data_IF_727441187965
#
_entry.id   IF_727441187965
#
_cell.length_a   1.000
_cell.length_b   1.000
_cell.length_c   1.000
_cell.angle_alpha   90.00
_cell.angle_beta   90.00
_cell.angle_gamma   90.00
#
_symmetry.space_group_name_H-M   'P 1'
#
loop_
_entity.id
_entity.type
_entity.pdbx_description
1 polymer ?
#
# COMPACT_ATOMS: atom_id res chain seq x y z
N UNK A 1 -16.13 -7.78 12.05
CA UNK A 1 -17.31 -7.20 12.50
C UNK A 1 -16.80 -6.02 11.85
N UNK A 2 -17.27 -6.17 10.49
CA UNK A 2 -17.32 -4.99 9.08
C UNK A 2 -17.70 -3.49 9.80
N UNK A 3 -17.00 -2.23 9.81
CA UNK A 3 -17.49 -0.82 10.32
C UNK A 3 -18.70 -0.80 9.09
N UNK A 4 -19.76 -0.16 9.79
CA UNK A 4 -20.22 0.18 9.00
C UNK A 4 -20.24 1.40 8.20
N UNK A 5 -19.98 1.88 6.91
CA UNK A 5 -19.46 3.05 5.99
C UNK A 5 -20.38 4.21 6.36
N UNK A 6 -19.69 5.15 7.34
CA UNK A 6 -20.57 6.46 7.60
C UNK A 6 -21.60 7.20 6.78
N UNK A 7 -20.85 7.15 5.40
CA UNK A 7 -20.82 7.97 4.23
C UNK A 7 -22.10 7.06 3.02
N UNK A 8 -22.43 5.82 3.82
CA UNK A 8 -23.22 4.94 2.67
C UNK A 8 -24.52 6.13 1.96
N UNK A 9 -25.58 6.44 3.40
CA UNK A 9 -26.31 7.15 2.89
C UNK A 9 -26.00 8.49 2.47
N UNK A 10 -24.92 9.15 2.20
CA UNK A 10 -24.71 10.31 1.61
C UNK A 10 -24.63 9.73 0.02
N UNK A 11 -23.96 8.77 -0.02
CA UNK A 11 -23.68 8.69 -1.51
C UNK A 11 -24.43 8.08 -2.40
N UNK A 12 -25.86 7.08 -1.14
CA UNK A 12 -26.88 6.70 -2.32
C UNK A 12 -27.79 8.35 -3.03
N UNK A 13 -27.96 9.43 -1.92
CA UNK A 13 -28.64 10.54 -2.26
C UNK A 13 -28.67 11.26 -4.00
N UNK A 14 -27.83 11.46 -4.05
CA UNK A 14 -28.21 11.14 -5.77
C UNK A 14 -28.32 10.66 -6.68
N UNK A 15 -28.69 9.01 -6.35
CA UNK A 15 -29.09 8.34 -7.12
C UNK A 15 -30.74 8.27 -6.88
N UNK A 16 -30.76 8.33 -5.50
CA UNK A 16 -32.30 8.23 -5.05
C UNK A 16 -32.91 9.65 -5.45
N UNK A 17 -32.26 10.76 -5.18
CA UNK A 17 -32.78 12.08 -5.96
C UNK A 17 -33.11 11.95 -7.10
N UNK A 18 -32.48 11.68 -8.06
CA UNK A 18 -32.57 11.47 -8.91
C UNK A 18 -33.43 10.38 -9.91
N UNK A 19 -33.42 9.25 -9.37
CA UNK A 19 -34.85 8.36 -9.42
C UNK A 19 -35.95 8.44 -9.20
N UNK A 20 -36.32 9.16 -7.95
CA UNK A 20 -37.75 10.12 -7.62
C UNK A 20 -37.83 11.34 -8.24
N UNK A 21 -36.96 12.00 -9.22
CA UNK A 21 -37.31 12.77 -9.38
C UNK A 21 -37.63 12.44 -11.09
N UNK A 22 -36.89 12.05 -11.49
CA UNK A 22 -37.32 10.92 -12.69
C UNK A 22 -38.64 10.12 -13.16
N UNK A 23 -38.78 10.24 -12.18
CA UNK A 23 -40.16 9.09 -11.65
C UNK A 23 -41.50 9.73 -11.60
N UNK A 24 -41.07 11.05 -10.96
CA UNK A 24 -41.91 11.78 -11.12
C UNK A 24 -42.81 12.76 -12.01
N UNK A 25 -41.50 13.17 -12.81
CA UNK A 25 -41.49 13.39 -13.80
C UNK A 25 -42.33 12.89 -14.69
N UNK A 26 -42.26 11.43 -14.83
CA UNK A 26 -42.40 10.23 -16.04
C UNK A 26 -44.33 10.35 -15.36
N UNK A 27 -44.34 10.52 -13.96
CA UNK A 27 -45.91 10.47 -13.73
C UNK A 27 -46.76 11.80 -13.98
N UNK A 28 -45.93 13.24 -13.81
CA UNK A 28 -46.50 13.88 -13.99
C UNK A 28 -46.99 14.15 -15.57
N UNK A 29 -45.90 13.68 -16.72
CA UNK A 29 -46.17 13.24 -18.06
C UNK A 29 -47.49 12.56 -18.42
N UNK A 30 -47.65 11.40 -17.83
CA UNK A 30 -48.69 10.98 -18.17
C UNK A 30 -50.15 11.19 -18.02
N UNK A 31 -49.84 11.65 -16.46
CA UNK A 31 -50.95 12.53 -15.96
C UNK A 31 -51.66 13.89 -16.80
N UNK A 32 -50.80 14.63 -17.78
CA UNK A 32 -51.49 15.95 -18.07
C UNK A 32 -51.77 15.39 -19.55
N UNK A 33 -53.33 16.17 -19.49
CA UNK A 33 -53.95 16.13 -20.96
C UNK A 33 -53.33 16.99 -22.08
N UNK A 34 -52.69 18.13 -22.16
CA UNK A 34 -52.42 19.26 -22.68
C UNK A 34 -51.26 19.82 -22.43
N UNK A 35 -49.79 19.31 -22.87
CA UNK A 35 -48.49 19.99 -22.71
C UNK A 35 -48.91 21.50 -23.04
N UNK A 36 -48.19 22.62 -22.46
CA UNK A 36 -47.49 23.40 -22.83
C UNK A 36 -46.11 23.90 -23.33
N UNK A 37 -45.89 24.74 -24.20
CA UNK A 37 -44.17 24.81 -24.50
C UNK A 37 -43.09 24.91 -23.40
N UNK A 38 -43.84 25.77 -22.40
CA UNK A 38 -43.15 25.82 -21.28
C UNK A 38 -42.94 24.36 -20.25
N UNK A 39 -43.96 23.84 -20.28
CA UNK A 39 -43.82 22.67 -19.82
C UNK A 39 -42.97 21.47 -20.28
N UNK A 40 -43.07 21.78 -21.51
CA UNK A 40 -42.09 20.86 -22.65
C UNK A 40 -40.79 20.65 -22.07
N UNK A 41 -39.87 22.02 -22.08
CA UNK A 41 -38.95 22.65 -22.20
C UNK A 41 -38.37 22.16 -20.34
N UNK A 42 -39.42 22.22 -19.35
CA UNK A 42 -39.09 22.18 -17.92
C UNK A 42 -38.86 20.75 -17.66
N UNK A 43 -39.44 20.15 -18.70
CA UNK A 43 -39.66 18.43 -18.47
C UNK A 43 -38.36 17.58 -19.05
N UNK A 44 -37.76 18.13 -20.67
CA UNK A 44 -36.79 18.12 -20.63
C UNK A 44 -35.18 18.36 -19.80
N UNK A 45 -35.37 19.51 -19.77
CA UNK A 45 -34.32 19.63 -18.46
C UNK A 45 -34.44 18.94 -16.89
N UNK A 46 -35.18 18.83 -16.58
CA UNK A 46 -35.60 18.28 -15.61
C UNK A 46 -35.10 16.46 -15.74
N UNK A 47 -35.35 15.91 -16.64
CA UNK A 47 -34.90 14.72 -17.36
C UNK A 47 -33.76 14.39 -17.41
N UNK A 48 -32.81 15.79 -17.58
CA UNK A 48 -31.23 15.80 -17.97
C UNK A 48 -30.62 16.27 -16.60
N UNK A 49 -31.30 16.74 -15.70
CA UNK A 49 -30.91 16.74 -14.28
C UNK A 49 -31.19 15.81 -13.70
N UNK A 50 -32.36 14.32 -13.89
CA UNK A 50 -32.32 13.14 -13.33
C UNK A 50 -31.24 12.17 -13.60
N UNK A 51 -30.99 12.18 -14.88
CA UNK A 51 -29.78 11.23 -15.33
C UNK A 51 -28.52 11.72 -15.00
N UNK A 52 -28.41 12.76 -15.09
CA UNK A 52 -27.11 13.55 -14.37
C UNK A 52 -26.92 13.06 -12.64
N UNK A 53 -27.94 13.50 -11.80
CA UNK A 53 -27.81 12.76 -10.35
C UNK A 53 -27.82 11.53 -10.63
N UNK A 54 -28.38 10.76 -11.67
CA UNK A 54 -28.08 8.61 -11.31
C UNK A 54 -26.84 8.51 -11.45
N UNK A 55 -26.31 9.16 -12.47
CA UNK A 55 -24.86 9.15 -13.30
C UNK A 55 -24.10 9.26 -12.24
N UNK A 56 -24.17 10.49 -11.20
CA UNK A 56 -23.34 10.79 -10.20
C UNK A 56 -23.52 9.67 -8.91
N UNK A 57 -24.86 9.25 -8.71
CA UNK A 57 -24.80 8.62 -7.85
C UNK A 57 -24.31 7.07 -7.78
N UNK A 58 -23.90 6.73 -9.08
CA UNK A 58 -23.22 5.26 -9.80
C UNK A 58 -21.51 5.78 -9.68
N UNK A 59 -21.33 7.12 -10.35
CA UNK A 59 -19.64 7.50 -9.96
C UNK A 59 -19.13 7.05 -8.39
N UNK A 60 -19.83 7.63 -7.65
CA UNK A 60 -19.95 7.89 -6.15
C UNK A 60 -19.78 6.33 -5.57
N UNK A 61 -20.66 5.73 -6.30
CA UNK A 61 -20.53 3.67 -5.81
C UNK A 61 -19.26 3.85 -6.06
N UNK A 62 -18.43 3.53 -7.50
CA UNK A 62 -17.48 3.16 -8.50
C UNK A 62 -16.05 3.40 -7.09
N UNK A 63 -16.11 4.51 -6.30
CA UNK A 63 -14.76 5.15 -5.87
C UNK A 63 -14.24 4.81 -5.23
N UNK A 64 -14.80 3.67 -3.86
CA UNK A 64 -13.91 2.53 -3.20
C UNK A 64 -13.07 1.33 -3.72
N UNK A 65 -12.00 2.14 -3.71
CA UNK A 65 -11.41 0.42 -4.06
C UNK A 65 -11.14 -0.32 -2.42
N UNK A 66 -11.58 -1.70 -3.21
CA UNK A 66 -11.65 -2.62 -2.06
C UNK A 66 -10.33 -2.83 -1.81
N UNK A 67 -10.50 -2.34 -0.40
CA UNK A 67 -8.88 -3.41 0.62
C UNK A 67 -8.59 -4.68 0.07
N UNK A 68 -7.78 -5.21 -0.24
CA UNK A 68 -7.23 -6.34 -0.39
C UNK A 68 -7.32 -7.44 0.99
N UNK A 69 -7.87 -8.02 0.82
CA UNK A 69 -8.05 -9.36 1.94
C UNK A 69 -6.23 -9.40 2.35
N UNK A 70 -6.59 -8.76 4.16
CA UNK A 70 -5.03 -9.33 4.42
C UNK A 70 -5.39 -10.70 5.51
N UNK A 71 -4.07 -11.07 5.45
CA UNK A 71 -3.75 -12.35 6.21
C UNK A 71 -3.46 -12.02 7.56
N UNK A 72 -3.44 -13.03 8.40
CA UNK A 72 -2.63 -12.86 9.75
C UNK A 72 -1.03 -13.48 9.45
N UNK A 73 0.01 -12.93 9.39
CA UNK A 73 1.45 -13.42 9.03
C UNK A 73 1.51 -14.44 10.47
N UNK A 74 2.42 -15.67 9.70
CA UNK A 74 2.80 -16.53 10.30
C UNK A 74 4.47 -16.17 11.10
N UNK A 75 4.09 -15.70 12.60
CA UNK A 75 5.89 -16.11 12.53
C UNK A 75 5.39 -15.33 14.33
N UNK A 76 6.55 -14.95 14.94
CA UNK A 76 6.61 -14.15 16.25
C UNK A 76 7.13 -12.67 15.50
N UNK A 77 6.57 -11.82 16.99
CA UNK A 77 6.87 -10.05 16.50
C UNK A 77 8.07 -9.91 17.62
N UNK A 78 8.89 -9.75 16.52
CA UNK A 78 10.33 -9.45 17.35
C UNK A 78 11.10 -8.15 16.66
N UNK A 79 12.21 -7.94 16.84
CA UNK A 79 13.16 -7.03 17.05
C UNK A 79 14.58 -7.40 17.57
N UNK A 80 15.31 -7.56 16.34
CA UNK A 80 16.93 -7.91 15.92
C UNK A 80 17.59 -7.12 15.71
N UNK A 81 18.86 -6.67 16.07
CA UNK A 81 19.90 -6.41 15.33
C UNK A 81 21.28 -7.28 15.51
N UNK A 82 22.02 -6.97 14.42
CA UNK A 82 23.53 -7.47 14.56
C UNK A 82 23.78 -7.07 15.65
N UNK A 83 24.85 -7.98 16.45
CA UNK A 83 25.58 -7.67 18.06
C UNK A 83 26.71 -6.72 18.05
N UNK A 84 27.52 -6.45 16.47
CA UNK A 84 28.48 -5.70 16.66
C UNK A 84 27.99 -3.78 15.66
N UNK A 85 26.68 -3.40 15.73
CA UNK A 85 26.35 -2.29 15.26
C UNK A 85 26.34 -1.30 16.58
N UNK A 86 27.59 0.22 15.41
CA UNK A 86 27.21 0.93 16.39
C UNK A 86 25.73 1.53 17.40
N UNK A 87 25.85 2.44 18.53
CA UNK A 87 24.43 2.57 19.14
C UNK A 87 23.91 3.22 17.97
N UNK A 88 24.33 4.28 17.27
CA UNK A 88 24.25 5.43 16.62
C UNK A 88 23.52 4.90 15.18
N UNK A 89 24.22 3.67 14.92
CA UNK A 89 23.17 2.93 13.60
C UNK A 89 22.04 2.22 14.29
N UNK A 90 22.21 1.72 15.62
CA UNK A 90 20.77 1.04 16.27
C UNK A 90 19.60 2.00 16.08
N UNK A 91 20.21 3.14 16.48
CA UNK A 91 19.04 4.20 17.09
C UNK A 91 18.79 4.79 15.59
N UNK A 92 19.18 4.51 14.65
CA UNK A 92 18.39 4.94 13.27
C UNK A 92 17.51 3.95 12.24
N UNK A 93 18.58 3.10 12.75
CA UNK A 93 17.86 1.32 12.02
C UNK A 93 16.58 1.56 13.32
N UNK A 94 16.92 1.51 13.90
CA UNK A 94 15.35 1.28 15.54
C UNK A 94 13.99 2.38 14.50
N UNK A 95 14.78 3.44 14.65
CA UNK A 95 13.78 4.44 14.20
C UNK A 95 13.23 4.34 12.69
N UNK A 96 13.62 3.96 11.55
CA UNK A 96 13.42 3.75 10.08
C UNK A 96 12.67 2.76 10.23
N UNK A 97 12.97 1.29 10.87
CA UNK A 97 12.33 0.32 11.20
C UNK A 97 10.61 0.64 11.71
N UNK A 98 10.78 1.40 12.76
CA UNK A 98 9.61 1.63 13.48
C UNK A 98 8.41 2.67 12.48
N UNK A 99 8.77 3.81 11.95
CA UNK A 99 8.80 4.28 10.85
C UNK A 99 7.65 3.81 9.68
N UNK A 100 8.34 2.52 8.99
CA UNK A 100 7.83 2.27 8.14
C UNK A 100 6.72 0.84 8.32
N UNK A 101 6.66 0.49 9.87
CA UNK A 101 5.91 -0.54 10.06
C UNK A 101 4.64 0.40 10.51
N UNK A 102 4.92 1.48 11.30
CA UNK A 102 3.50 2.01 11.58
C UNK A 102 2.97 3.33 10.39
N UNK A 103 3.81 3.22 9.67
CA UNK A 103 3.16 4.46 8.35
C UNK A 103 3.13 3.76 7.07
N UNK A 104 3.72 2.75 7.03
CA UNK A 104 3.10 1.58 5.48
C UNK A 104 2.10 0.51 5.67
N UNK A 105 2.10 -0.55 4.64
CA UNK A 105 1.29 -1.72 4.81
C UNK A 105 2.22 -2.76 5.06
N UNK A 106 3.80 -2.32 5.48
CA UNK A 106 4.79 -3.35 5.80
C UNK A 106 4.20 -3.91 7.47
N UNK A 107 4.81 -5.04 7.33
CA UNK A 107 4.47 -6.07 8.79
C UNK A 107 5.82 -6.98 9.14
N UNK A 108 7.13 -7.00 8.25
CA UNK A 108 8.14 -7.73 8.55
C UNK A 108 9.36 -6.55 8.15
N UNK A 109 10.15 -6.59 8.21
CA UNK A 109 11.56 -5.94 7.93
C UNK A 109 13.06 -6.53 8.32
N UNK A 110 13.58 -6.59 7.15
CA UNK A 110 15.06 -7.08 7.10
C UNK A 110 15.61 -6.30 6.77
N UNK A 111 17.09 -5.63 6.71
CA UNK A 111 17.68 -4.75 6.44
C UNK A 111 19.32 -5.66 6.49
N UNK A 112 19.54 -5.29 5.13
CA UNK A 112 20.70 -6.35 4.83
C UNK A 112 21.82 -5.28 4.24
N UNK A 113 23.49 -5.54 4.32
CA UNK A 113 24.19 -4.78 3.95
C UNK A 113 25.42 -5.57 3.93
N UNK A 114 26.09 -5.29 2.47
CA UNK A 114 27.37 -6.54 2.28
C UNK A 114 27.20 -7.57 3.10
N UNK A 115 26.32 -8.05 2.67
CA UNK A 115 25.61 -9.51 2.78
C UNK A 115 25.52 -10.09 4.44
N UNK A 116 25.60 -8.73 5.20
CA UNK A 116 24.88 -9.20 7.01
C UNK A 116 23.49 -8.51 6.87
N UNK A 117 23.31 -8.90 7.55
CA UNK A 117 21.17 -9.11 8.11
C UNK A 117 21.99 -8.10 9.61
N UNK A 118 21.73 -6.36 9.14
CA UNK A 118 21.15 -5.27 10.23
C UNK A 118 20.84 -5.40 11.00
N UNK A 119 19.22 -5.68 10.44
CA UNK A 119 18.05 -5.37 11.54
C UNK A 119 17.34 -6.52 10.95
N UNK A 120 15.97 -7.00 11.90
CA UNK A 120 15.47 -7.71 11.60
C UNK A 120 13.69 -7.44 12.68
N UNK A 121 12.50 -6.80 12.00
CA UNK A 121 11.92 -6.15 13.16
C UNK A 121 10.80 -6.40 12.35
N UNK A 122 9.80 -6.86 13.47
CA UNK A 122 7.93 -6.95 13.24
C UNK A 122 7.61 -8.40 13.47
N UNK A 123 7.08 -9.13 12.12
CA UNK A 123 6.57 -10.18 12.29
C UNK A 123 8.07 -11.14 11.64
N UNK A 124 8.53 -12.06 12.19
CA UNK A 124 9.43 -12.51 12.06
C UNK A 124 9.33 -13.66 11.06
N UNK A 125 10.26 -14.16 10.14
CA UNK A 125 10.60 -15.50 9.25
C UNK A 125 11.23 -15.90 10.27
N UNK A 126 10.89 -18.09 9.81
CA UNK A 126 11.93 -18.47 10.55
C UNK A 126 13.36 -18.64 10.31
N UNK A 127 13.58 -18.38 9.22
CA UNK A 127 15.02 -18.30 8.78
C UNK A 127 15.57 -16.76 9.37
N UNK A 128 16.66 -16.92 10.31
CA UNK A 128 17.40 -15.46 9.72
C UNK A 128 18.78 -14.97 9.23
N UNK A 129 19.06 -16.17 8.21
CA UNK A 129 19.61 -15.69 7.36
C UNK A 129 18.85 -15.49 5.92
N UNK A 130 20.00 -14.53 5.01
CA UNK A 130 19.45 -13.54 3.88
C UNK A 130 20.41 -14.71 3.09
N UNK A 131 19.61 -15.09 1.92
CA UNK A 131 20.27 -15.38 0.76
C UNK A 131 19.61 -14.98 -0.52
N UNK A 132 20.79 -14.04 -0.94
CA UNK A 132 20.23 -13.66 -2.05
C UNK A 132 19.90 -14.35 -3.68
N UNK A 133 18.97 -14.62 -3.85
CA UNK A 133 18.20 -14.65 -4.96
C UNK A 133 18.20 -13.81 -6.06
N UNK A 134 17.55 -14.30 -7.36
CA UNK A 134 17.59 -13.70 -8.83
C UNK A 134 17.23 -12.37 -8.37
N UNK A 135 16.16 -11.99 -7.87
CA UNK A 135 15.40 -11.12 -7.59
C UNK A 135 16.47 -10.15 -6.44
N UNK A 136 16.91 -10.29 -5.73
CA UNK A 136 17.75 -9.79 -4.48
C UNK A 136 18.83 -8.88 -5.52
N UNK A 137 19.74 -10.16 -5.68
CA UNK A 137 20.70 -9.57 -6.60
C UNK A 137 19.83 -8.73 -8.11
N UNK A 138 19.80 -9.09 -8.72
CA UNK A 138 19.13 -7.95 -9.45
C UNK A 138 18.81 -6.52 -8.88
N UNK A 139 18.53 -6.10 -7.89
CA UNK A 139 18.25 -5.25 -7.04
C UNK A 139 19.15 -4.51 -6.85
N UNK A 140 20.47 -5.43 -6.54
CA UNK A 140 21.72 -4.77 -6.00
C UNK A 140 22.39 -4.42 -7.29
N UNK A 141 22.46 -5.34 -8.02
CA UNK A 141 23.16 -5.37 -9.31
C UNK A 141 22.51 -3.71 -10.51
N UNK A 142 21.03 -3.83 -10.32
CA UNK A 142 20.74 -2.54 -11.11
C UNK A 142 20.48 -1.25 -10.58
N UNK A 143 20.88 -1.90 -8.84
CA UNK A 143 20.37 -0.49 -8.10
C UNK A 143 18.82 -0.05 -8.37
N UNK A 144 18.01 -0.60 -8.54
CA UNK A 144 16.71 -0.41 -8.85
C UNK A 144 16.01 -1.28 -8.16
N UNK A 145 14.81 -0.83 -7.48
CA UNK A 145 13.59 -1.18 -6.36
C UNK A 145 12.78 -2.15 -7.47
N UNK A 146 12.33 -3.27 -6.40
CA UNK A 146 11.39 -4.29 -7.04
C UNK A 146 10.34 -4.38 -6.21
N UNK A 147 8.98 -4.54 -6.90
CA UNK A 147 7.82 -4.33 -5.92
C UNK A 147 6.99 -5.61 -6.28
N UNK A 148 7.22 -6.40 -5.76
CA UNK A 148 6.05 -8.11 -5.49
C UNK A 148 4.93 -7.45 -5.22
N UNK A 149 3.65 -7.24 -6.19
CA UNK A 149 2.75 -6.73 -5.53
C UNK A 149 1.94 -8.46 -4.93
N UNK A 150 2.07 -9.26 -5.33
CA UNK A 150 1.39 -10.73 -4.91
C UNK A 150 2.00 -11.75 -5.19
N UNK A 151 2.99 -12.23 -4.00
CA UNK A 151 4.28 -12.96 -3.56
C UNK A 151 3.71 -14.22 -4.48
N UNK A 152 2.22 -14.91 -3.63
CA UNK A 152 1.98 -15.86 -4.28
C UNK A 152 2.03 -16.79 -5.10
N UNK A 153 1.79 -15.65 -6.56
CA UNK A 153 1.41 -15.99 -8.01
C UNK A 153 3.37 -15.92 -8.61
N UNK A 154 4.47 -15.67 -7.69
CA UNK A 154 5.43 -15.78 -8.47
C UNK A 154 6.19 -17.44 -7.79
N UNK A 155 6.85 -18.02 -8.41
CA UNK A 155 7.52 -18.91 -8.36
C UNK A 155 8.69 -18.95 -7.28
N UNK A 156 9.49 -17.79 -7.33
CA UNK A 156 10.43 -17.31 -7.14
C UNK A 156 10.57 -17.15 -5.28
N UNK A 157 9.38 -16.99 -4.60
CA UNK A 157 8.78 -16.88 -3.38
C UNK A 157 9.61 -17.40 -2.27
N UNK A 158 10.19 -18.46 -3.03
CA UNK A 158 11.32 -19.13 -1.87
C UNK A 158 12.32 -18.13 -1.34
N UNK A 159 12.72 -17.50 -2.46
CA UNK A 159 13.83 -16.68 -2.24
C UNK A 159 13.84 -15.79 -0.72
N UNK A 160 12.52 -15.62 -0.48
CA UNK A 160 12.10 -14.84 1.00
C UNK A 160 11.92 -15.74 1.96
N UNK A 161 12.32 -16.94 2.41
CA UNK A 161 12.37 -17.63 3.33
C UNK A 161 12.56 -17.00 4.53
N UNK A 162 13.39 -15.56 4.87
CA UNK A 162 13.41 -15.10 5.90
C UNK A 162 12.31 -14.11 5.99
N UNK A 163 11.50 -14.10 5.50
CA UNK A 163 9.89 -13.17 5.90
C UNK A 163 9.39 -14.55 6.53
N UNK A 164 7.65 -13.91 7.00
CA UNK A 164 6.98 -14.65 6.85
C UNK A 164 6.67 -15.85 5.80
N UNK A 165 6.14 -16.97 6.09
CA UNK A 165 6.13 -17.72 4.63
C UNK A 165 4.86 -17.44 4.20
N UNK A 166 3.59 -16.43 4.84
CA UNK A 166 2.65 -16.35 4.19
C UNK A 166 2.47 -14.79 3.93
N UNK A 167 3.59 -14.05 3.45
CA UNK A 167 4.02 -12.72 2.98
C UNK A 167 3.29 -12.37 1.69
N UNK A 168 2.51 -11.42 1.83
CA UNK A 168 1.48 -11.26 0.46
C UNK A 168 1.80 -10.10 -0.85
N UNK A 169 2.45 -9.58 0.14
CA UNK A 169 3.45 -8.00 -0.77
C UNK A 169 4.77 -8.24 -0.20
N UNK A 170 6.16 -8.34 -1.39
CA UNK A 170 7.06 -7.61 -0.66
C UNK A 170 7.99 -6.27 -1.61
N UNK A 171 8.21 -4.99 -1.33
CA UNK A 171 9.20 -4.54 -1.43
C UNK A 171 10.78 -4.88 -0.89
N UNK A 172 11.75 -4.50 -2.03
CA UNK A 172 12.89 -4.52 -2.03
C UNK A 172 13.55 -3.52 -2.73
N UNK A 173 13.87 -2.34 -1.58
CA UNK A 173 14.67 -1.35 -1.82
C UNK A 173 15.80 -1.17 -1.67
N UNK A 174 16.82 -1.08 -2.97
CA UNK A 174 18.23 -0.54 -2.73
C UNK A 174 18.57 0.08 -1.74
N UNK A 175 19.51 -0.21 -0.83
CA UNK A 175 19.93 0.73 0.01
C UNK A 175 21.92 0.64 -0.59
N UNK A 176 21.77 2.01 -1.09
CA UNK A 176 23.21 2.34 -2.31
C UNK A 176 23.54 1.12 -3.02
N UNK A 177 24.68 0.81 -3.24
CA UNK A 177 24.92 -0.02 -4.30
C UNK A 177 25.45 -1.71 -3.55
N UNK A 178 25.73 -1.18 -2.18
CA UNK A 178 25.97 -2.72 -1.10
C UNK A 178 25.22 -3.42 0.02
N UNK A 179 23.68 -2.86 -0.24
CA UNK A 179 22.65 -2.88 0.45
C UNK A 179 21.05 -3.20 -0.17
N UNK A 180 20.42 -3.31 0.96
CA UNK A 180 18.95 -3.52 0.75
C UNK A 180 17.47 -3.76 1.76
N UNK A 181 16.82 -2.85 1.82
CA UNK A 181 15.80 -2.86 3.03
C UNK A 181 14.54 -3.83 1.72
N UNK A 182 14.20 -4.60 2.69
CA UNK A 182 13.06 -5.85 2.09
C UNK A 182 11.95 -5.55 3.39
N UNK A 183 11.23 -5.34 2.32
CA UNK A 183 9.76 -5.06 3.47
C UNK A 183 8.60 -6.22 2.90
N UNK A 184 8.15 -6.80 3.87
CA UNK A 184 7.25 -7.59 3.53
C UNK A 184 5.24 -7.47 4.10
N UNK A 185 4.37 -7.44 3.53
CA UNK A 185 3.36 -6.91 3.89
C UNK A 185 2.23 -8.08 4.26
N UNK A 186 1.58 -7.76 4.75
CA UNK A 186 0.03 -9.11 4.83
C UNK A 186 -0.95 -8.68 3.77
N UNK A 187 -1.22 -8.15 2.60
CA UNK A 187 -1.89 -8.21 2.00
C UNK A 187 -1.26 -7.63 0.37
N UNK A 188 -1.80 -8.59 -1.02
CA UNK A 188 -1.14 -8.02 -2.08
C UNK A 188 -1.59 -6.49 -2.08
N UNK A 189 -1.07 -6.03 -3.13
CA UNK A 189 -1.10 -4.67 -3.55
C UNK A 189 -1.41 -3.56 -2.85
N UNK A 190 -0.62 -3.87 -1.25
CA UNK A 190 -1.22 -2.73 -0.28
C UNK A 190 -0.01 -1.72 -0.33
N UNK A 191 0.85 -1.47 -0.92
CA UNK A 191 1.71 -0.42 -0.69
C UNK A 191 1.06 0.77 -2.32
N UNK A 192 0.77 1.71 -1.65
CA UNK A 192 0.87 2.79 -2.60
C UNK A 192 1.77 3.71 -3.35
N UNK A 193 1.72 4.04 -4.42
CA UNK A 193 3.03 5.47 -4.62
C UNK A 193 3.45 5.92 -3.72
N UNK A 194 2.61 6.88 -2.50
CA UNK A 194 3.47 7.18 -1.67
C UNK A 194 4.06 6.63 -0.41
N UNK A 195 3.61 5.22 -0.27
CA UNK A 195 4.66 4.44 0.40
C UNK A 195 5.80 4.12 -0.35
N UNK A 196 6.16 3.49 -1.32
CA UNK A 196 7.38 3.74 -2.28
C UNK A 196 8.20 4.74 -2.39
N UNK A 197 7.93 5.78 -2.28
CA UNK A 197 8.28 6.98 -2.44
C UNK A 197 9.19 7.22 -0.41
N UNK A 198 8.08 6.78 0.09
CA UNK A 198 8.88 6.98 1.67
C UNK A 198 9.67 5.69 1.94
N UNK A 199 9.42 5.15 1.04
CA UNK A 199 10.35 3.72 1.12
C UNK A 199 12.08 3.77 1.02
N UNK A 200 11.63 4.55 -0.50
CA UNK A 200 12.95 5.25 -1.03
C UNK A 200 13.60 6.17 -0.23
N UNK A 201 12.74 7.21 0.15
CA UNK A 201 13.23 8.03 0.99
C UNK A 201 14.35 7.87 2.47
N UNK A 202 13.83 6.56 3.05
CA UNK A 202 14.02 6.35 4.54
C UNK A 202 15.15 5.19 3.95
N UNK A 203 15.39 4.70 2.74
CA UNK A 203 16.52 4.25 2.47
C UNK A 203 17.49 4.90 2.06
N UNK A 204 17.18 5.83 1.10
CA UNK A 204 18.52 6.82 1.02
C UNK A 204 18.86 7.75 2.38
N UNK A 205 18.54 7.90 3.00
CA UNK A 205 18.94 8.47 4.57
C UNK A 205 19.57 7.08 5.33
N UNK A 206 18.90 6.17 5.59
CA UNK A 206 19.66 4.74 6.13
C UNK A 206 21.01 4.70 5.51
N UNK A 207 21.29 4.58 4.40
CA UNK A 207 22.26 4.11 3.44
C UNK A 207 23.10 5.44 3.97
N UNK A 208 22.97 7.12 3.66
CA UNK A 208 23.72 7.55 4.19
C UNK A 208 24.14 8.05 5.40
N UNK A 209 23.15 7.14 6.57
CA UNK A 209 24.09 6.80 7.90
C UNK A 209 24.85 5.70 8.52
N UNK A 210 24.59 4.48 7.60
CA UNK A 210 25.57 3.71 7.15
C UNK A 210 26.92 3.82 7.08
N UNK A 211 27.04 4.45 5.98
CA UNK A 211 27.97 5.23 4.94
C UNK A 211 29.01 6.53 5.67
N UNK A 212 28.67 6.84 6.29
CA UNK A 212 29.11 7.94 7.50
C UNK A 212 29.91 7.15 8.54
N UNK A 213 28.96 5.99 9.23
CA UNK A 213 29.86 5.43 10.40
C UNK A 213 31.09 4.07 10.04
N UNK A 214 31.06 4.15 8.83
CA UNK A 214 32.11 3.05 8.49
C UNK A 214 33.05 3.81 8.05
N UNK A 215 33.01 5.17 7.27
CA UNK A 215 34.02 6.04 7.09
C UNK A 215 35.10 6.57 8.23
N UNK A 216 34.36 6.20 9.55
CA UNK A 216 35.16 6.29 10.59
C UNK A 216 35.65 5.25 11.12
N UNK A 217 35.38 4.02 10.95
CA UNK A 217 36.14 2.87 11.63
C UNK A 217 37.42 2.53 10.69
N UNK A 218 37.38 3.41 9.51
CA UNK A 218 38.80 3.21 8.64
C UNK A 218 40.01 4.21 9.19
N UNK A 219 39.58 5.40 9.89
CA UNK A 219 40.62 6.48 10.39
C UNK A 219 41.44 6.23 11.69
N UNK A 220 41.18 5.30 12.00
CA UNK A 220 42.13 4.92 13.42
C UNK A 220 43.12 3.54 13.11
#
# INVERSE_FOLDING_TARGET
MTKSDPNRVLRQLPLVAGGLAGTLLMVNRLLTEQITDSQARSDALGVIVSALLILTGLLWQQVQARSPDSVQLIGEEGFEFAPDLPDAVKIELAWASHLLLTNTATRAIVIVYRGKVLLRRGILGINPEVKPGPILQRVLDKNKPVYLVNLNIYPGKIEFDYLPENTQGVICQPLGTEGVLILGANAPRSYTKQDENWVEGIAEKLENTIAQFEILDYRF
#
